data_IF_663512452523
#
_entry.id   IF_663512452523
#
_cell.length_a   1.000
_cell.length_b   1.000
_cell.length_c   1.000
_cell.angle_alpha   90.00
_cell.angle_beta   90.00
_cell.angle_gamma   90.00
#
_symmetry.space_group_name_H-M   'P 1'
#
loop_
_entity.id
_entity.type
_entity.pdbx_description
1 polymer ?
#
# COMPACT_ATOMS: atom_id res chain seq x y z
N UNK A 1 14.46 4.97 -18.93
CA UNK A 1 13.30 4.91 -17.72
C UNK A 1 12.47 6.11 -18.35
N UNK A 2 10.75 5.61 -18.08
CA UNK A 2 10.14 6.91 -18.03
C UNK A 2 9.33 7.42 -16.71
N UNK A 3 9.06 8.28 -16.23
CA UNK A 3 7.86 8.46 -15.04
C UNK A 3 7.12 7.19 -14.70
N UNK A 4 6.62 6.89 -13.69
CA UNK A 4 5.60 6.08 -13.14
C UNK A 4 4.20 6.48 -13.36
N UNK A 5 3.02 5.84 -14.14
CA UNK A 5 1.93 6.09 -14.20
C UNK A 5 1.06 5.40 -13.45
N UNK A 6 -0.29 5.96 -12.75
CA UNK A 6 -0.98 5.19 -11.79
C UNK A 6 -1.78 5.92 -11.32
N UNK A 7 -2.32 5.42 -10.52
CA UNK A 7 -3.53 6.41 -9.10
C UNK A 7 -3.19 5.99 -7.67
N UNK A 8 -3.33 6.48 -7.09
CA UNK A 8 -3.08 7.02 -5.62
C UNK A 8 -4.78 7.21 -4.62
N UNK A 9 -4.77 6.57 -4.14
CA UNK A 9 -5.74 6.22 -2.83
C UNK A 9 -6.19 7.89 -2.62
N UNK A 10 -4.76 8.44 -1.82
CA UNK A 10 -5.35 9.50 -1.12
C UNK A 10 -6.62 11.10 -1.37
N UNK A 11 -6.47 11.01 -2.65
CA UNK A 11 -7.23 12.21 -3.25
C UNK A 11 -8.73 12.11 -3.22
N UNK A 12 -9.17 10.51 -3.61
CA UNK A 12 -10.42 10.10 -3.67
C UNK A 12 -10.98 9.66 -2.29
N UNK A 13 -10.05 8.43 -1.07
CA UNK A 13 -10.66 8.04 -0.30
C UNK A 13 -10.22 8.42 0.76
N UNK A 14 -9.14 9.22 0.70
CA UNK A 14 -8.29 9.57 2.01
C UNK A 14 -8.12 8.66 3.23
N UNK A 15 -8.40 8.46 4.14
CA UNK A 15 -8.10 6.96 5.24
C UNK A 15 -9.82 5.98 5.07
N UNK A 16 -10.34 6.16 4.54
CA UNK A 16 -11.69 5.56 4.12
C UNK A 16 -11.41 4.35 2.79
N UNK A 17 -10.61 3.80 2.75
CA UNK A 17 -10.08 2.53 1.74
C UNK A 17 -10.18 1.57 2.96
N UNK A 18 -10.25 0.43 1.69
CA UNK A 18 -10.74 -0.48 2.23
C UNK A 18 -10.83 -1.91 1.06
N UNK A 19 -10.60 -3.33 1.21
CA UNK A 19 -9.77 -4.34 0.15
C UNK A 19 -10.84 -4.12 -1.17
N UNK A 20 -12.50 -3.61 -0.79
CA UNK A 20 -13.55 -3.81 -1.85
C UNK A 20 -12.95 -2.32 -2.98
N UNK A 21 -12.96 -1.53 -1.93
CA UNK A 21 -12.46 -0.35 -3.04
C UNK A 21 -11.33 -0.51 -3.79
N UNK A 22 -10.39 -1.34 -2.94
CA UNK A 22 -8.67 -1.25 -3.72
C UNK A 22 -9.01 -2.02 -5.13
N UNK A 23 -9.44 -3.49 -4.88
CA UNK A 23 -10.14 -4.18 -6.18
C UNK A 23 -10.74 -3.31 -6.91
N UNK A 24 -12.03 -2.85 -6.66
CA UNK A 24 -12.69 -2.07 -7.31
C UNK A 24 -11.69 -1.19 -8.24
N UNK A 25 -10.55 -0.29 -7.97
CA UNK A 25 -9.77 0.46 -8.90
C UNK A 25 -9.02 -0.44 -9.23
N UNK A 26 -8.37 -1.62 -8.89
CA UNK A 26 -7.59 -2.55 -9.92
C UNK A 26 -7.97 -2.68 -11.33
N UNK A 27 -9.70 -3.03 -10.82
CA UNK A 27 -11.18 -3.10 -12.02
C UNK A 27 -10.81 -2.50 -12.97
N UNK A 28 -11.17 -0.82 -12.39
CA UNK A 28 -11.31 -0.05 -13.18
C UNK A 28 -9.66 0.49 -14.02
N UNK A 29 -8.53 0.70 -13.19
CA UNK A 29 -6.93 0.81 -13.71
C UNK A 29 -6.69 -0.30 -15.31
N UNK A 30 -7.66 -1.49 -14.93
CA UNK A 30 -7.22 -2.23 -16.09
C UNK A 30 -7.74 -1.08 -17.42
N UNK A 31 -9.09 -0.82 -17.27
CA UNK A 31 -8.72 0.14 -18.77
C UNK A 31 -8.30 0.89 -19.20
N UNK A 32 -7.68 1.89 -18.42
CA UNK A 32 -6.73 3.13 -18.74
C UNK A 32 -5.40 2.32 -18.72
N UNK A 33 -5.14 0.74 -18.94
CA UNK A 33 -3.68 0.46 -18.62
C UNK A 33 -2.58 0.83 -20.08
N UNK A 34 -3.90 0.35 -21.37
CA UNK A 34 -3.03 0.72 -22.54
C UNK A 34 -2.73 2.34 -23.21
N UNK A 35 -3.12 3.56 -21.87
CA UNK A 35 -2.15 4.50 -22.12
C UNK A 35 -1.32 4.54 -21.04
N UNK A 36 -0.87 3.86 -20.71
CA UNK A 36 0.32 3.16 -19.96
C UNK A 36 0.50 3.81 -18.48
N UNK A 37 -1.17 3.46 -17.40
CA UNK A 37 -1.13 3.59 -15.92
C UNK A 37 -1.12 1.87 -16.32
N UNK A 38 -0.77 1.87 -15.02
CA UNK A 38 0.02 0.56 -14.50
C UNK A 38 -0.07 0.26 -12.77
N UNK A 39 0.31 1.45 -12.38
CA UNK A 39 -0.01 1.44 -10.70
C UNK A 39 -1.44 1.69 -10.32
N UNK A 40 -1.19 0.70 -9.08
CA UNK A 40 -2.33 1.31 -7.93
C UNK A 40 -1.73 1.20 -6.82
N UNK A 41 -1.59 2.83 -6.04
CA UNK A 41 -1.21 2.88 -5.34
C UNK A 41 -1.76 3.01 -3.73
N UNK A 42 -1.60 2.38 -2.46
CA UNK A 42 -2.30 2.65 -1.63
C UNK A 42 -1.30 3.62 -0.46
N UNK A 43 -2.25 4.59 -0.32
CA UNK A 43 -2.11 5.27 0.68
C UNK A 43 -2.41 4.91 2.60
N UNK A 44 -1.80 6.05 3.32
CA UNK A 44 -2.19 5.88 4.55
C UNK A 44 -3.65 5.49 5.24
N UNK A 45 -3.39 5.05 5.98
CA UNK A 45 -4.87 4.11 7.11
C UNK A 45 -5.11 2.59 6.38
N UNK A 46 -4.25 1.69 5.86
CA UNK A 46 -3.80 0.69 5.77
C UNK A 46 -3.42 -0.63 6.41
N UNK A 47 -2.70 0.38 7.52
CA UNK A 47 -1.99 -0.40 8.58
C UNK A 47 -2.82 -0.25 10.19
N UNK A 48 -2.47 -1.24 10.81
CA UNK A 48 -2.72 -1.04 12.26
C UNK A 48 -2.13 0.20 12.99
N UNK A 49 -2.55 0.45 14.30
CA UNK A 49 -1.90 1.83 14.99
C UNK A 49 -0.75 1.19 15.81
N UNK A 50 -0.65 0.03 15.60
CA UNK A 50 0.86 -0.80 16.34
C UNK A 50 1.33 -1.73 15.66
N UNK A 51 2.61 -2.27 15.53
CA UNK A 51 3.22 -3.38 15.21
C UNK A 51 2.53 -4.81 15.97
N UNK A 52 2.74 -5.73 15.43
CA UNK A 52 2.67 -6.97 16.08
C UNK A 52 3.79 -7.06 17.13
N UNK A 53 3.65 -8.42 17.79
CA UNK A 53 4.24 -8.79 18.47
C UNK A 53 6.23 -9.24 18.43
N UNK A 54 5.81 -9.40 16.86
CA UNK A 54 7.49 -9.45 16.24
C UNK A 54 8.12 -8.14 15.45
N UNK A 55 7.21 -7.17 15.93
CA UNK A 55 7.52 -6.09 14.89
C UNK A 55 6.98 -5.66 13.68
N UNK A 56 6.35 -6.17 13.14
CA UNK A 56 5.79 -6.37 11.67
C UNK A 56 4.90 -5.42 11.64
N UNK A 57 4.85 -4.46 10.28
CA UNK A 57 2.80 -3.93 10.47
C UNK A 57 2.11 -4.58 10.13
N UNK A 58 1.53 -4.08 10.39
CA UNK A 58 -0.08 -5.10 9.80
C UNK A 58 -1.19 -4.20 9.17
N UNK A 59 -1.83 -5.09 8.52
CA UNK A 59 -2.96 -4.62 7.98
C UNK A 59 -3.99 -4.79 8.52
N UNK A 60 -5.20 -3.24 8.65
CA UNK A 60 -6.51 -3.69 8.87
C UNK A 60 -6.85 -4.78 9.15
N UNK A 61 -7.28 -5.86 9.86
CA UNK A 61 -8.23 -6.95 9.21
C UNK A 61 -9.86 -6.91 8.96
N UNK A 62 -10.18 -5.57 9.71
CA UNK A 62 -11.33 -4.90 9.40
C UNK A 62 -11.78 -4.93 7.98
N UNK A 63 -10.56 -3.91 7.36
CA UNK A 63 -10.78 -3.61 6.18
C UNK A 63 -9.79 -4.37 5.36
N UNK A 64 -8.96 -5.02 5.48
CA UNK A 64 -8.11 -6.08 4.62
C UNK A 64 -8.05 -7.55 5.05
N UNK A 65 -8.83 -7.94 5.13
CA UNK A 65 -9.56 -9.54 5.54
C UNK A 65 -8.61 -10.56 4.97
N UNK A 66 -8.67 -9.79 3.91
CA UNK A 66 -7.24 -11.23 2.88
C UNK A 66 -6.06 -10.47 2.96
N UNK A 67 -6.06 -9.44 3.97
CA UNK A 67 -4.17 -8.84 3.84
C UNK A 67 -3.95 -8.01 2.21
N UNK A 68 -2.75 -7.38 2.63
CA UNK A 68 -1.93 -6.95 1.18
C UNK A 68 -1.54 -7.94 0.28
N UNK A 69 -1.21 -8.55 0.60
CA UNK A 69 -0.49 -9.57 -0.59
C UNK A 69 -1.56 -10.45 -1.08
N UNK A 70 -2.82 -10.35 -0.87
CA UNK A 70 -3.83 -10.93 -1.77
C UNK A 70 -4.31 -9.39 -2.49
N UNK A 71 -4.42 -8.72 -2.26
CA UNK A 71 -4.18 -7.09 -3.24
C UNK A 71 -3.09 -7.26 -4.36
N UNK A 72 -2.03 -7.28 -3.86
CA UNK A 72 -0.52 -7.62 -4.82
C UNK A 72 -0.90 -8.50 -6.02
N UNK A 73 -1.05 -10.00 -5.21
CA UNK A 73 -1.09 -10.63 -6.47
C UNK A 73 -2.53 -11.02 -7.25
N UNK A 74 -3.88 -9.71 -6.65
CA UNK A 74 -5.07 -9.35 -7.52
C UNK A 74 -4.33 -8.28 -8.64
N UNK A 75 -3.18 -7.35 -8.26
CA UNK A 75 -3.07 -6.62 -8.79
C UNK A 75 -2.36 -7.08 -10.25
N UNK A 76 -1.40 -8.27 -9.85
CA UNK A 76 -0.20 -8.64 -10.61
C UNK A 76 -1.47 -9.57 -11.67
N UNK A 77 -2.42 -10.65 -11.03
CA UNK A 77 -3.00 -10.99 -11.95
C UNK A 77 -4.32 -10.06 -13.33
N UNK A 78 -3.81 -9.09 -13.36
CA UNK A 78 -4.50 -7.79 -13.82
C UNK A 78 -3.57 -7.23 -15.14
N UNK A 79 -2.38 -7.64 -14.23
CA UNK A 79 -0.51 -6.75 -15.49
C UNK A 79 -0.60 -5.79 -15.07
N UNK A 80 -1.14 -4.99 -13.80
CA UNK A 80 -0.98 -3.82 -13.16
C UNK A 80 0.23 -4.33 -11.87
N UNK A 81 0.53 -3.08 -11.15
CA UNK A 81 1.42 -3.12 -10.15
C UNK A 81 0.79 -2.69 -8.69
N UNK A 82 1.13 -3.11 -7.74
CA UNK A 82 0.64 -2.22 -6.38
C UNK A 82 1.73 -1.55 -5.68
N UNK A 83 1.39 0.00 -5.43
CA UNK A 83 2.15 -0.02 -4.38
C UNK A 83 1.36 0.43 -3.18
N UNK A 84 2.38 0.49 -1.62
CA UNK A 84 2.16 0.42 -0.45
C UNK A 84 2.17 1.97 0.25
N UNK A 85 2.44 2.49 1.49
CA UNK A 85 2.78 3.33 2.16
C UNK A 85 3.43 3.35 3.32
N UNK A 86 4.21 3.73 3.63
CA UNK A 86 4.65 3.82 4.75
C UNK A 86 5.25 5.68 5.13
N UNK A 87 6.03 5.73 6.75
CA UNK A 87 6.47 7.00 6.78
C UNK A 87 7.95 7.09 7.63
N UNK A 88 8.51 8.15 7.83
CA UNK A 88 10.00 7.63 7.92
C UNK A 88 10.17 7.57 9.37
N UNK A 89 9.00 8.49 10.14
CA UNK A 89 8.75 8.49 11.84
C UNK A 89 8.35 6.83 12.40
N UNK A 90 8.22 6.56 13.47
CA UNK A 90 7.47 5.87 13.58
C UNK A 90 6.07 5.66 14.07
N UNK A 91 5.43 6.92 13.34
CA UNK A 91 3.69 6.86 12.61
C UNK A 91 3.70 7.57 11.41
N UNK A 92 2.77 7.06 10.83
CA UNK A 92 2.27 8.35 9.62
C UNK A 92 1.58 9.46 10.07
N UNK A 93 1.54 9.90 8.72
CA UNK A 93 0.89 11.29 9.03
C UNK A 93 -0.62 11.06 10.12
N UNK A 94 -1.43 10.01 9.47
CA UNK A 94 -2.73 9.74 10.17
C UNK A 94 -2.53 8.78 11.67
N UNK A 95 -0.92 9.19 11.95
CA UNK A 95 -0.64 8.17 13.30
C UNK A 95 -0.74 6.64 13.58
N UNK A 96 -0.84 6.38 12.49
CA UNK A 96 -0.96 4.61 12.15
C UNK A 96 0.74 4.27 12.38
N UNK A 97 0.73 3.20 12.88
CA UNK A 97 2.30 2.77 12.43
C UNK A 97 3.21 2.66 11.83
N UNK A 98 4.26 3.32 11.64
CA UNK A 98 4.92 4.07 10.04
C UNK A 98 6.56 3.14 10.28
N UNK A 99 7.47 3.07 9.17
CA UNK A 99 8.26 2.55 9.75
C UNK A 99 9.67 2.90 10.56
N UNK A 100 9.97 3.86 10.81
CA UNK A 100 10.45 4.10 12.05
C UNK A 100 12.12 3.88 11.41
N UNK A 101 12.59 4.72 12.20
CA UNK A 101 14.44 4.37 11.83
C UNK A 101 14.85 2.70 12.63
N UNK A 102 13.79 1.69 13.26
CA UNK A 102 14.50 0.95 14.02
C UNK A 102 13.95 -0.46 12.86
N UNK A 103 12.52 -0.09 11.83
CA UNK A 103 12.39 -1.59 10.92
C UNK A 103 12.52 -1.36 9.83
N UNK A 104 13.52 -0.20 9.05
CA UNK A 104 13.68 -0.11 7.76
C UNK A 104 13.91 -1.46 6.88
N UNK A 105 14.77 -2.17 7.41
CA UNK A 105 14.81 -3.69 6.75
C UNK A 105 13.92 -4.53 6.67
N UNK A 106 13.45 -4.74 8.00
CA UNK A 106 12.11 -5.57 8.24
C UNK A 106 11.05 -5.62 7.54
N UNK A 107 10.66 -4.04 7.38
CA UNK A 107 9.61 -3.24 6.52
C UNK A 107 9.92 -3.64 4.91
N UNK A 108 10.80 -3.61 4.66
CA UNK A 108 11.32 -3.92 3.20
C UNK A 108 11.26 -4.95 2.82
N UNK A 109 11.73 -5.99 3.59
CA UNK A 109 11.73 -7.21 3.41
C UNK A 109 10.16 -7.70 3.95
N UNK A 110 9.41 -7.51 4.22
CA UNK A 110 8.10 -7.45 4.48
C UNK A 110 7.02 -7.08 3.42
N UNK A 111 7.02 -6.17 2.76
CA UNK A 111 6.81 -5.42 1.54
C UNK A 111 7.35 -6.72 0.56
N UNK A 112 8.18 -6.73 0.46
CA UNK A 112 9.11 -7.57 -0.80
C UNK A 112 8.08 -9.25 -1.06
N UNK A 113 7.62 -9.52 0.58
CA UNK A 113 7.33 -10.77 0.46
C UNK A 113 5.70 -10.74 0.30
N UNK A 114 5.25 -9.48 0.48
CA UNK A 114 3.99 -9.41 -0.27
C UNK A 114 3.93 -8.93 -1.63
N UNK A 115 4.72 -8.69 -2.13
CA UNK A 115 4.84 -8.33 -3.70
C UNK A 115 5.11 -6.99 -4.24
N UNK A 116 5.18 -6.06 -3.13
CA UNK A 116 4.79 -4.60 -3.19
C UNK A 116 6.11 -4.25 -4.72
N UNK A 117 4.90 -3.35 -5.38
CA UNK A 117 6.43 -2.84 -6.60
C UNK A 117 6.93 -1.49 -6.05
N UNK A 118 5.93 -0.97 -5.46
CA UNK A 118 6.40 0.67 -5.32
C UNK A 118 6.31 0.59 -3.64
N UNK A 119 6.86 1.83 -3.08
CA UNK A 119 6.83 2.44 -1.93
C UNK A 119 7.11 4.15 -1.73
N UNK A 120 5.55 4.45 -1.40
CA UNK A 120 5.64 5.82 -1.00
C UNK A 120 5.67 6.03 0.82
N UNK A 121 6.85 6.80 0.55
CA UNK A 121 7.73 6.83 1.93
C UNK A 121 7.58 8.28 2.61
N UNK A 122 6.41 8.49 3.41
CA UNK A 122 6.47 10.26 3.98
C UNK A 122 7.31 10.93 4.90
N UNK A 123 7.24 11.68 5.16
CA UNK A 123 8.28 12.74 6.16
C UNK A 123 7.99 13.08 7.39
N UNK A 124 6.00 12.77 8.09
CA UNK A 124 5.85 12.60 9.25
C UNK A 124 6.21 11.28 10.11
N UNK A 125 6.13 11.75 11.62
CA UNK A 125 6.26 11.43 12.62
C UNK A 125 7.52 11.10 13.43
#
# INVERSE_FOLDING_TARGET
MTPPMGWSSWNVYAGNIDEAKIMSTIDAMVTVRSAGYEYVNIDDSWMEKTRDALGNLQARKNKFPRGIKFLADYAHSKHLKLGIYSAHGNQTCQGNAGSGPDHWTQDADLFASWGIDYLKLDSCG
#
